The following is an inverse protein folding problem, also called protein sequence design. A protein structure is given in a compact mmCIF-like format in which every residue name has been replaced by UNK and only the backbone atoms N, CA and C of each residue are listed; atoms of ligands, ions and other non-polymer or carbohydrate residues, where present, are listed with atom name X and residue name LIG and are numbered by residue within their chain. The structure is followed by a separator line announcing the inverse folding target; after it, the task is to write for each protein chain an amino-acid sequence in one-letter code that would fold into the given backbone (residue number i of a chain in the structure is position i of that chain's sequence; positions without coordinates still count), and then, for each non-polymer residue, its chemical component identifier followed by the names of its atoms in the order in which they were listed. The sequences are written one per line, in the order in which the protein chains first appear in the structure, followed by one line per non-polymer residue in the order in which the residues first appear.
data_IF_546499714448
#
_entry.id   IF_546499714448
#
_cell.length_a   1.000
_cell.length_b   1.000
_cell.length_c   1.000
_cell.angle_alpha   90.00
_cell.angle_beta   90.00
_cell.angle_gamma   90.00
#
_symmetry.space_group_name_H-M   'P 1'
#
loop_
_entity.id
_entity.type
_entity.pdbx_description
1 polymer ?
#
# COMPACT_ATOMS: atom_id res chain seq x y z
N UNK A 1 -23.77 34.95 -12.67
CA UNK A 1 -22.70 34.59 -13.67
C UNK A 1 -22.27 33.25 -13.63
N UNK A 2 -21.80 33.38 -12.56
CA UNK A 2 -20.79 31.76 -11.90
C UNK A 2 -21.51 30.09 -11.73
N UNK A 3 -23.00 30.53 -11.44
CA UNK A 3 -23.73 28.93 -12.03
C UNK A 3 -24.18 28.40 -13.20
N UNK A 4 -24.38 29.18 -14.30
CA UNK A 4 -24.27 28.28 -15.35
C UNK A 4 -23.14 28.03 -16.10
N UNK A 5 -22.27 28.67 -16.00
CA UNK A 5 -21.04 28.84 -16.17
C UNK A 5 -20.56 27.18 -15.62
N UNK A 6 -20.67 26.80 -14.49
CA UNK A 6 -20.27 25.48 -13.40
C UNK A 6 -21.40 24.73 -14.27
N UNK A 7 -22.38 24.66 -14.47
CA UNK A 7 -23.54 23.89 -15.25
C UNK A 7 -22.86 23.05 -16.62
N UNK A 8 -22.36 24.14 -17.15
CA UNK A 8 -22.02 23.85 -18.61
C UNK A 8 -20.45 22.88 -18.29
N UNK A 9 -19.98 23.64 -17.64
CA UNK A 9 -18.51 22.32 -17.35
C UNK A 9 -19.02 21.11 -16.99
N UNK A 10 -19.71 21.28 -15.97
CA UNK A 10 -20.15 19.88 -15.43
C UNK A 10 -21.12 18.93 -16.65
N UNK A 11 -21.97 19.11 -17.32
CA UNK A 11 -22.24 18.71 -18.78
C UNK A 11 -21.52 18.00 -19.78
N UNK A 12 -19.93 19.05 -19.62
CA UNK A 12 -19.18 18.41 -20.39
C UNK A 12 -18.26 17.38 -20.15
N UNK A 13 -17.46 16.92 -18.60
CA UNK A 13 -17.06 16.78 -18.26
C UNK A 13 -18.11 15.42 -18.07
N UNK A 14 -19.31 15.80 -18.23
CA UNK A 14 -20.10 13.62 -17.96
C UNK A 14 -19.84 13.49 -19.20
N UNK A 15 -19.85 13.73 -20.28
CA UNK A 15 -19.75 13.15 -21.94
C UNK A 15 -18.36 13.06 -22.18
N UNK A 16 -17.55 13.24 -21.20
CA UNK A 16 -16.17 12.21 -21.34
C UNK A 16 -15.80 10.82 -21.36
N UNK A 17 -15.31 10.19 -22.35
CA UNK A 17 -15.60 8.73 -22.78
C UNK A 17 -14.62 8.46 -21.66
N UNK A 18 -14.95 7.18 -21.45
CA UNK A 18 -13.33 6.50 -20.18
C UNK A 18 -13.81 7.28 -18.47
N UNK A 19 -15.20 8.50 -18.32
CA UNK A 19 -14.99 9.10 -16.75
C UNK A 19 -15.61 8.20 -15.98
N UNK A 20 -15.50 7.76 -15.08
CA UNK A 20 -15.89 7.35 -14.12
C UNK A 20 -16.90 7.79 -13.49
N UNK A 21 -17.92 7.73 -13.36
CA UNK A 21 -18.94 8.61 -12.77
C UNK A 21 -19.55 8.20 -10.95
N UNK A 22 -19.36 7.03 -11.13
CA UNK A 22 -19.48 6.38 -9.75
C UNK A 22 -18.16 5.78 -8.82
N UNK A 23 -17.92 6.02 -7.44
CA UNK A 23 -16.34 5.65 -7.30
C UNK A 23 -16.54 4.13 -6.83
N UNK A 24 -18.05 3.38 -7.10
CA UNK A 24 -18.03 2.14 -7.13
C UNK A 24 -17.56 1.45 -8.31
N UNK A 25 -17.49 2.35 -9.30
CA UNK A 25 -16.82 1.63 -10.41
C UNK A 25 -15.75 1.58 -10.89
N UNK A 26 -14.69 2.12 -10.22
CA UNK A 26 -13.10 2.47 -9.98
C UNK A 26 -12.82 0.92 -9.63
N UNK A 27 -12.58 0.27 -10.20
CA UNK A 27 -11.58 -1.19 -10.00
C UNK A 27 -10.39 -0.52 -9.86
N UNK A 28 -9.88 -0.36 -8.58
CA UNK A 28 -8.49 -0.06 -8.10
C UNK A 28 -7.62 -1.56 -8.13
N UNK A 29 -6.27 -1.66 -9.16
CA UNK A 29 -5.76 -2.92 -9.70
C UNK A 29 -5.14 -3.48 -7.98
N UNK A 30 -4.97 -4.66 -7.82
CA UNK A 30 -3.98 -5.53 -6.15
C UNK A 30 -2.32 -5.10 -6.65
N UNK A 31 -2.52 -4.81 -7.77
CA UNK A 31 -0.95 -4.49 -8.15
C UNK A 31 -0.53 -4.10 -9.33
N UNK A 32 0.40 -3.47 -9.56
CA UNK A 32 0.99 -2.78 -10.65
C UNK A 32 1.80 -2.90 -11.61
N UNK A 33 2.09 -4.15 -12.90
CA UNK A 33 3.23 -4.60 -13.30
C UNK A 33 4.26 -3.88 -13.50
N UNK A 34 4.23 -2.70 -13.82
CA UNK A 34 5.09 -1.57 -14.65
C UNK A 34 5.23 -0.57 -13.27
N UNK A 35 6.48 0.14 -12.82
CA UNK A 35 6.65 1.33 -12.05
C UNK A 35 5.71 2.07 -12.34
N UNK A 36 4.97 3.30 -11.75
CA UNK A 36 4.97 4.40 -12.08
C UNK A 36 6.33 5.46 -12.70
N UNK A 37 6.64 5.96 -14.13
CA UNK A 37 7.36 6.71 -13.86
C UNK A 37 7.78 7.91 -13.35
N UNK A 38 6.98 8.72 -12.67
CA UNK A 38 6.58 9.41 -12.05
C UNK A 38 6.93 9.81 -10.12
N UNK A 39 6.75 7.90 -9.79
CA UNK A 39 7.35 7.65 -8.23
C UNK A 39 8.60 7.16 -8.05
N UNK A 40 9.07 7.59 -7.19
CA UNK A 40 10.23 6.97 -7.00
C UNK A 40 10.15 5.36 -6.92
N UNK A 41 11.22 4.48 -7.83
CA UNK A 41 11.02 3.06 -7.49
C UNK A 41 11.90 2.73 -6.19
N UNK A 42 12.51 1.79 -5.40
CA UNK A 42 13.20 1.60 -4.55
C UNK A 42 13.16 -0.10 -4.20
N UNK A 43 14.18 -0.34 -5.05
CA UNK A 43 14.52 -1.94 -5.27
C UNK A 43 15.37 -2.62 -3.84
N UNK A 44 15.17 -1.53 -2.52
CA UNK A 44 15.73 -2.25 -1.36
C UNK A 44 14.35 -2.47 -0.68
N UNK A 45 13.22 -2.60 -0.99
CA UNK A 45 11.99 -2.97 0.38
C UNK A 45 11.77 -4.43 0.51
N UNK A 46 11.54 -4.38 1.79
CA UNK A 46 11.12 -5.82 2.77
C UNK A 46 10.17 -5.59 2.92
N UNK A 47 9.81 -6.77 2.25
CA UNK A 47 8.51 -7.00 2.77
C UNK A 47 8.17 -8.11 3.70
N UNK A 48 7.46 -8.14 4.61
CA UNK A 48 7.12 -9.08 5.86
C UNK A 48 6.38 -10.57 5.62
N UNK A 49 6.88 -11.18 6.11
CA UNK A 49 7.27 -12.50 6.04
C UNK A 49 6.18 -13.62 7.13
N UNK A 50 5.58 -12.94 7.98
CA UNK A 50 5.52 -13.53 9.25
C UNK A 50 3.88 -14.14 8.64
N UNK A 51 3.02 -13.43 8.03
CA UNK A 51 2.00 -13.65 7.62
C UNK A 51 1.23 -13.60 6.21
N UNK A 52 2.43 -13.79 5.16
CA UNK A 52 2.29 -13.20 4.11
C UNK A 52 0.72 -13.07 3.30
N UNK A 53 -0.13 -14.16 3.57
CA UNK A 53 -1.34 -13.99 2.98
C UNK A 53 -2.55 -12.76 3.93
N UNK A 54 -1.93 -12.35 5.30
CA UNK A 54 -2.43 -11.10 5.56
C UNK A 54 -2.31 -9.97 6.04
N UNK A 55 -0.32 -10.39 5.69
CA UNK A 55 0.14 -8.74 6.19
C UNK A 55 0.70 -8.44 4.36
N UNK A 56 0.99 -7.35 4.14
CA UNK A 56 1.58 -7.00 3.22
C UNK A 56 2.07 -6.17 3.66
N UNK A 57 2.88 -5.52 4.24
CA UNK A 57 3.68 -4.43 5.30
C UNK A 57 4.89 -4.32 4.39
N UNK A 58 5.40 -3.59 3.84
CA UNK A 58 6.65 -3.22 3.16
C UNK A 58 7.04 -2.00 3.97
N UNK A 59 8.36 -2.31 4.29
CA UNK A 59 9.54 -0.87 4.59
C UNK A 59 10.71 -1.34 3.87
N UNK A 60 11.78 -0.32 3.92
CA UNK A 60 13.45 -0.56 4.19
C UNK A 60 14.49 -0.39 4.82
N UNK A 61 14.12 -0.44 5.87
CA UNK A 61 14.63 -0.90 7.01
C UNK A 61 14.60 -1.91 8.17
N UNK A 62 15.62 -2.79 8.14
CA UNK A 62 15.29 -3.70 9.11
C UNK A 62 15.14 -3.58 10.20
N UNK A 63 15.48 -2.32 11.45
CA UNK A 63 14.66 -1.84 12.36
C UNK A 63 13.30 -1.87 12.58
N UNK A 64 13.01 -1.01 11.36
CA UNK A 64 11.56 -1.08 11.22
C UNK A 64 10.61 -2.17 10.65
N UNK A 65 11.21 -3.01 10.27
CA UNK A 65 10.51 -4.07 10.30
C UNK A 65 10.54 -5.06 11.47
N UNK A 66 11.30 -5.35 12.58
CA UNK A 66 11.65 -5.82 13.62
C UNK A 66 10.50 -5.29 14.67
N UNK A 67 10.57 -3.69 14.50
CA UNK A 67 9.42 -3.37 15.32
C UNK A 67 7.87 -3.58 15.17
N UNK A 68 7.69 -3.50 13.34
CA UNK A 68 6.52 -3.99 12.82
C UNK A 68 6.21 -5.39 13.48
N UNK A 69 7.55 -6.47 12.92
CA UNK A 69 6.92 -7.68 14.15
C UNK A 69 6.12 -7.65 15.55
N UNK A 70 6.87 -7.18 15.78
CA UNK A 70 6.68 -6.84 17.90
C UNK A 70 5.45 -6.46 17.79
N UNK A 71 5.38 -5.22 16.80
CA UNK A 71 3.52 -4.72 16.98
C UNK A 71 2.69 -5.37 16.51
N UNK A 72 2.77 -6.27 15.31
CA UNK A 72 1.27 -6.32 14.49
C UNK A 72 1.60 -7.71 14.34
N UNK A 73 3.12 -8.64 15.09
CA UNK A 73 3.12 -10.02 14.82
C UNK A 73 3.08 -10.51 16.18
N UNK A 74 2.87 -9.60 17.44
CA UNK A 74 3.23 -9.82 18.58
C UNK A 74 4.94 -10.68 18.55
N UNK A 75 5.73 -10.58 17.80
CA UNK A 75 6.76 -11.39 17.63
C UNK A 75 7.45 -10.96 19.19
N UNK A 76 8.26 -11.84 19.92
CA UNK A 76 9.15 -11.45 20.86
C UNK A 76 10.53 -12.55 20.42
N UNK A 77 11.71 -11.83 21.13
CA UNK A 77 13.23 -12.80 20.98
C UNK A 77 12.72 -13.73 21.68
N UNK A 78 11.91 -14.02 22.50
CA UNK A 78 12.08 -14.95 23.68
C UNK A 78 11.61 -16.43 23.12
N UNK A 79 12.43 -17.09 23.19
CA UNK A 79 12.64 -19.10 22.55
C UNK A 79 13.57 -19.63 22.35
N UNK A 80 13.72 -19.83 23.86
CA UNK A 80 15.00 -21.25 23.83
C UNK A 80 16.29 -21.09 22.74
N UNK A 81 17.38 -21.34 23.73
CA UNK A 81 18.69 -21.86 22.89
C UNK A 81 20.10 -21.35 24.07
N UNK A 82 20.54 -22.92 24.98
CA UNK A 82 21.86 -22.71 25.53
C UNK A 82 21.10 -22.01 26.97
N UNK A 83 21.78 -23.06 28.37
CA UNK A 83 22.27 -24.38 28.38
C UNK A 83 23.63 -24.10 29.16
N UNK A 84 23.57 -24.83 30.24
CA UNK A 84 24.79 -24.81 31.48
C UNK A 84 25.77 -25.19 31.05
N UNK A 85 27.11 -24.77 32.25
CA UNK A 85 28.07 -25.17 32.30
C UNK A 85 29.06 -24.25 32.00
N UNK A 86 29.99 -23.09 32.71
CA UNK A 86 30.78 -24.04 33.98
C UNK A 86 30.44 -23.24 35.45
#
# INVERSE_FOLDING_TARGET
MGQKQAECISDEIRGWHGLIVFPSELEVPDQVEQPITELPLFEDGLRCQKNPSNCQYICRDKMTMKKHWRKDHQWSIGGNGKGGGS
#
